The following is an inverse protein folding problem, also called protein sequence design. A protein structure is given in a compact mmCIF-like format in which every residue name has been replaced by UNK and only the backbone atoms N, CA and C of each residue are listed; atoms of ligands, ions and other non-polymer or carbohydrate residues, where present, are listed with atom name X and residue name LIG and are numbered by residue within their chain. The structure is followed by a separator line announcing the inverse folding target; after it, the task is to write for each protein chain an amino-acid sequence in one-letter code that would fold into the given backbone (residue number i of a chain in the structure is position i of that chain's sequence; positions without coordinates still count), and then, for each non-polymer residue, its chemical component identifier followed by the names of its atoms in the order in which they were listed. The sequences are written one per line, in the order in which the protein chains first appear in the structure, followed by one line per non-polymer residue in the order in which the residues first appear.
data_IF_956358633548
#
_entry.id   IF_956358633548
#
_cell.length_a   1.000
_cell.length_b   1.000
_cell.length_c   1.000
_cell.angle_alpha   90.00
_cell.angle_beta   90.00
_cell.angle_gamma   90.00
#
_symmetry.space_group_name_H-M   'P 1'
#
loop_
_entity.id
_entity.type
_entity.pdbx_description
1 polymer ?
#
# COMPACT_ATOMS: atom_id res chain seq x y z
N UNK A 1 -30.93 -24.42 -1.34
CA UNK A 1 -30.12 -23.50 -0.60
C UNK A 1 -30.63 -22.82 -1.74
N UNK A 2 -30.99 -21.48 -1.41
CA UNK A 2 -32.07 -20.22 -2.27
C UNK A 2 -30.99 -19.65 -3.21
N UNK A 3 -31.07 -18.91 -4.15
CA UNK A 3 -30.13 -18.06 -5.14
C UNK A 3 -30.91 -17.42 -4.55
N UNK A 4 -29.64 -16.04 -3.60
CA UNK A 4 -30.05 -15.06 -3.65
C UNK A 4 -29.62 -14.05 -5.08
N UNK A 5 -30.72 -13.72 -5.78
CA UNK A 5 -30.15 -12.84 -6.87
C UNK A 5 -29.88 -11.49 -6.91
N UNK A 6 -28.52 -11.15 -6.46
CA UNK A 6 -28.04 -9.90 -6.80
C UNK A 6 -28.58 -8.72 -7.35
N UNK A 7 -29.30 -7.74 -7.12
CA UNK A 7 -30.12 -7.19 -7.94
C UNK A 7 -28.93 -5.85 -7.89
N UNK A 8 -28.59 -5.59 -9.45
CA UNK A 8 -27.83 -4.29 -9.46
C UNK A 8 -28.70 -3.34 -9.66
N UNK A 9 -29.55 -2.79 -8.86
CA UNK A 9 -30.33 -1.57 -8.79
C UNK A 9 -29.85 -0.16 -7.41
N UNK A 10 -29.15 -0.38 -6.74
CA UNK A 10 -28.44 0.64 -5.87
C UNK A 10 -27.39 1.21 -6.71
N UNK A 11 -26.92 1.20 -7.32
CA UNK A 11 -25.69 2.20 -7.83
C UNK A 11 -26.22 3.41 -9.25
N UNK A 12 -28.11 3.35 -9.61
CA UNK A 12 -28.07 4.33 -10.14
C UNK A 12 -28.84 5.21 -9.32
N UNK A 13 -29.24 5.09 -8.04
CA UNK A 13 -30.08 6.04 -7.56
C UNK A 13 -28.66 7.10 -7.07
N UNK A 14 -27.83 6.83 -6.61
CA UNK A 14 -26.78 7.72 -6.08
C UNK A 14 -26.30 9.11 -6.47
N UNK A 15 -26.34 8.82 -7.74
CA UNK A 15 -25.96 10.53 -8.54
C UNK A 15 -27.14 11.27 -8.34
N UNK A 16 -28.31 10.42 -8.70
CA UNK A 16 -29.60 11.11 -8.62
C UNK A 16 -29.48 12.36 -7.15
N UNK A 17 -29.16 11.47 -6.50
CA UNK A 17 -29.71 11.89 -4.83
C UNK A 17 -28.69 12.87 -4.42
N UNK A 18 -27.56 12.85 -4.65
CA UNK A 18 -26.45 14.16 -4.65
C UNK A 18 -26.82 15.50 -5.36
N UNK A 19 -27.39 15.07 -6.80
CA UNK A 19 -27.77 16.05 -7.70
C UNK A 19 -28.87 16.71 -6.79
N UNK A 20 -29.92 16.19 -6.23
CA UNK A 20 -31.02 16.43 -5.88
C UNK A 20 -30.44 17.62 -4.22
N UNK A 21 -29.83 16.97 -3.81
CA UNK A 21 -29.28 17.59 -2.73
C UNK A 21 -28.24 19.01 -3.14
N UNK A 22 -27.79 19.34 -3.84
CA UNK A 22 -27.09 20.18 -4.62
C UNK A 22 -27.98 20.95 -5.43
N UNK A 23 -29.04 20.37 -5.68
CA UNK A 23 -30.19 21.79 -6.24
C UNK A 23 -31.15 22.39 -5.01
N UNK A 24 -30.77 21.33 -4.12
CA UNK A 24 -31.99 21.73 -3.02
C UNK A 24 -31.24 23.21 -2.14
N UNK A 25 -29.99 22.35 -1.56
CA UNK A 25 -29.62 23.48 -1.05
C UNK A 25 -28.62 25.06 -1.40
N UNK A 26 -29.07 25.21 -3.26
CA UNK A 26 -28.52 26.07 -3.72
C UNK A 26 -29.83 26.81 -4.15
N UNK A 27 -30.82 26.01 -4.45
CA UNK A 27 -32.01 26.78 -5.10
C UNK A 27 -33.32 27.61 -4.07
N UNK A 28 -33.04 26.98 -2.24
CA UNK A 28 -33.43 27.53 -1.11
C UNK A 28 -32.83 28.84 -0.95
N UNK A 29 -31.81 29.28 -0.74
CA UNK A 29 -31.39 30.58 -0.46
C UNK A 29 -31.69 31.34 -1.47
N UNK A 30 -31.16 31.28 -3.07
CA UNK A 30 -31.62 31.93 -4.23
C UNK A 30 -32.98 32.30 -3.71
N UNK A 31 -33.88 31.07 -4.15
CA UNK A 31 -35.10 31.84 -3.69
C UNK A 31 -35.67 32.88 -2.41
N UNK A 32 -35.39 32.29 -1.81
CA UNK A 32 -35.45 33.49 -0.22
C UNK A 32 -34.97 35.04 -0.25
N UNK A 33 -33.68 35.08 -1.36
CA UNK A 33 -33.39 35.81 -1.75
C UNK A 33 -33.88 36.82 -2.80
N UNK A 34 -34.31 35.79 -3.89
CA UNK A 34 -34.93 36.46 -5.01
C UNK A 34 -36.64 37.27 -4.14
N UNK A 35 -37.26 36.47 -3.16
CA UNK A 35 -38.42 36.72 -2.67
C UNK A 35 -38.28 38.42 -2.11
N UNK A 36 -37.19 38.74 -1.65
CA UNK A 36 -36.90 40.01 -1.00
C UNK A 36 -36.33 41.38 -1.59
N UNK A 37 -35.30 40.83 -2.41
CA UNK A 37 -34.53 41.88 -3.39
C UNK A 37 -34.58 41.61 -5.18
N UNK A 38 -35.45 41.01 -6.07
CA UNK A 38 -35.55 40.44 -6.95
C UNK A 38 -34.57 39.73 -7.45
N UNK A 39 -34.70 38.83 -8.71
CA UNK A 39 -34.34 37.66 -9.41
C UNK A 39 -32.85 38.53 -9.48
N UNK A 40 -32.33 39.01 -10.06
CA UNK A 40 -30.97 39.45 -10.31
C UNK A 40 -30.15 39.58 -9.14
N UNK A 41 -30.46 40.50 -8.53
CA UNK A 41 -29.81 41.00 -7.11
C UNK A 41 -29.98 39.68 -6.33
N UNK A 42 -30.63 38.57 -6.24
CA UNK A 42 -30.93 37.40 -5.55
C UNK A 42 -29.78 36.45 -6.39
N UNK A 43 -29.73 36.15 -7.61
CA UNK A 43 -28.57 35.85 -8.06
C UNK A 43 -26.94 35.98 -8.21
N UNK A 44 -26.66 37.27 -8.19
CA UNK A 44 -24.95 37.78 -8.02
C UNK A 44 -25.22 37.71 -6.61
N UNK A 45 -25.94 38.07 -5.66
CA UNK A 45 -25.25 37.48 -4.13
C UNK A 45 -25.17 36.38 -3.83
N UNK A 46 -25.91 35.28 -4.28
CA UNK A 46 -26.02 34.09 -4.17
C UNK A 46 -24.17 33.34 -4.84
N UNK A 47 -24.27 33.63 -6.05
CA UNK A 47 -22.99 33.46 -6.23
C UNK A 47 -21.67 34.31 -5.68
N UNK A 48 -22.04 35.25 -5.58
CA UNK A 48 -20.56 35.92 -5.06
C UNK A 48 -20.39 35.17 -3.39
N UNK A 49 -21.60 34.60 -2.58
CA UNK A 49 -21.28 34.02 -1.28
C UNK A 49 -20.61 32.77 -1.43
N UNK A 50 -21.25 32.30 -2.54
CA UNK A 50 -20.69 30.93 -3.03
C UNK A 50 -19.26 30.38 -3.13
N UNK A 51 -18.72 31.57 -4.06
CA UNK A 51 -17.50 31.80 -4.76
C UNK A 51 -16.64 32.19 -3.26
N UNK A 52 -17.24 32.75 -2.76
CA UNK A 52 -16.54 33.22 -1.41
C UNK A 52 -15.93 32.00 -0.20
N UNK A 53 -17.20 31.27 -0.06
CA UNK A 53 -16.96 30.01 0.08
C UNK A 53 -16.20 29.16 -0.33
N UNK A 54 -16.51 28.45 -1.35
CA UNK A 54 -15.17 27.84 -2.67
C UNK A 54 -13.77 28.50 -2.09
N UNK A 55 -13.40 29.56 -2.25
CA UNK A 55 -12.45 30.08 -2.19
C UNK A 55 -11.75 29.33 -0.64
N UNK A 56 -12.30 30.20 0.30
CA UNK A 56 -12.34 29.92 1.54
C UNK A 56 -11.57 28.43 1.75
N UNK A 57 -13.00 27.17 1.59
CA UNK A 57 -12.27 26.36 1.34
C UNK A 57 -10.85 25.84 0.70
N UNK A 58 -10.65 26.11 -0.50
CA UNK A 58 -9.97 26.02 -1.76
C UNK A 58 -8.81 26.25 -0.78
N UNK A 59 -8.53 27.65 0.15
CA UNK A 59 -7.08 27.98 0.98
C UNK A 59 -7.01 27.04 2.03
N UNK A 60 -7.93 26.54 2.84
CA UNK A 60 -7.72 25.17 3.59
C UNK A 60 -7.64 24.23 2.87
N UNK A 61 -8.06 23.78 1.86
CA UNK A 61 -7.00 22.73 1.23
C UNK A 61 -6.08 22.90 0.85
N UNK A 62 -5.68 23.93 -0.03
CA UNK A 62 -3.83 24.09 0.00
C UNK A 62 -2.71 24.13 1.30
N UNK A 63 -3.31 24.84 1.95
CA UNK A 63 -2.67 24.95 3.65
C UNK A 63 -2.69 23.53 3.94
N UNK A 64 -3.56 22.34 4.04
CA UNK A 64 -3.95 20.78 4.39
C UNK A 64 -2.48 20.54 3.56
N UNK A 65 -2.64 20.48 2.47
CA UNK A 65 -1.81 20.13 1.35
C UNK A 65 -0.01 20.35 1.72
N UNK A 66 -0.01 22.02 2.29
CA UNK A 66 1.36 22.31 2.42
C UNK A 66 2.15 21.58 3.51
N UNK A 67 0.77 21.24 4.76
CA UNK A 67 1.04 21.17 6.12
C UNK A 67 1.87 19.40 5.72
N UNK A 68 0.93 18.80 4.83
CA UNK A 68 1.07 17.30 5.00
C UNK A 68 2.56 17.18 3.85
N UNK A 69 2.69 17.70 3.69
CA UNK A 69 4.06 17.73 2.31
C UNK A 69 5.42 17.98 3.29
N UNK A 70 5.35 19.26 4.32
CA UNK A 70 5.90 19.41 5.01
C UNK A 70 6.00 18.56 6.06
N UNK A 71 5.77 17.54 6.94
CA UNK A 71 4.99 16.27 7.57
C UNK A 71 5.80 15.22 7.12
N UNK A 72 6.03 15.20 5.75
CA UNK A 72 5.88 13.78 4.91
C UNK A 72 7.89 14.13 5.16
N UNK A 73 8.30 15.35 4.99
CA UNK A 73 10.04 15.60 4.44
C UNK A 73 10.72 15.97 6.10
N UNK A 74 9.91 15.62 6.84
CA UNK A 74 10.22 15.76 8.60
C UNK A 74 10.68 14.61 8.58
N UNK A 75 9.30 13.34 8.44
CA UNK A 75 9.32 12.12 8.96
C UNK A 75 10.46 11.03 8.06
N UNK A 76 10.83 11.19 6.85
CA UNK A 76 11.59 10.61 6.35
C UNK A 76 12.62 10.75 5.07
N UNK A 77 14.18 11.07 5.57
CA UNK A 77 15.09 12.22 4.89
C UNK A 77 15.17 11.52 3.54
N UNK A 78 15.05 10.22 3.54
CA UNK A 78 14.53 9.63 1.71
C UNK A 78 14.02 10.36 0.80
N UNK A 79 12.89 10.75 1.78
CA UNK A 79 11.81 12.14 0.82
C UNK A 79 12.39 13.26 0.61
N UNK A 80 13.30 13.68 1.07
CA UNK A 80 14.18 15.24 0.38
C UNK A 80 14.75 14.86 -0.81
N UNK A 81 15.08 13.60 -0.89
CA UNK A 81 15.81 13.52 -2.57
C UNK A 81 15.11 13.51 -3.25
N UNK A 82 13.76 13.47 -3.37
CA UNK A 82 12.71 13.34 -5.05
C UNK A 82 11.78 14.34 -4.37
N UNK A 83 11.43 15.57 -3.72
CA UNK A 83 10.55 16.52 -3.31
C UNK A 83 9.97 16.71 -4.08
N UNK A 84 10.22 17.22 -5.90
CA UNK A 84 9.73 17.56 -6.79
C UNK A 84 8.32 16.79 -7.26
N UNK A 85 8.77 15.79 -7.00
CA UNK A 85 7.60 14.43 -7.45
C UNK A 85 6.48 14.59 -6.74
N UNK A 86 6.74 14.67 -5.20
CA UNK A 86 5.63 14.54 -3.88
C UNK A 86 5.23 16.19 -4.13
N UNK A 87 5.42 16.51 -4.16
CA UNK A 87 4.90 18.19 -4.05
C UNK A 87 4.12 17.79 -5.87
N UNK A 88 4.81 17.41 -6.76
CA UNK A 88 3.67 17.86 -8.15
C UNK A 88 2.50 16.77 -7.71
N UNK A 89 2.77 15.75 -7.23
CA UNK A 89 1.52 14.54 -6.47
C UNK A 89 0.88 15.08 -5.72
N UNK A 90 1.03 16.10 -4.31
CA UNK A 90 -0.28 16.04 -3.57
C UNK A 90 -0.66 17.60 -4.23
N UNK A 91 -0.15 18.37 -5.19
CA UNK A 91 -0.78 19.55 -5.57
C UNK A 91 -1.54 19.31 -7.01
N UNK A 92 -1.25 17.70 -7.23
CA UNK A 92 -1.98 17.84 -8.76
C UNK A 92 -3.40 17.58 -8.11
N UNK A 93 -4.46 18.56 -9.04
CA UNK A 93 -6.14 18.76 -9.28
C UNK A 93 -6.50 17.40 -10.63
N UNK A 94 -7.33 17.38 -10.05
CA UNK A 94 -8.57 16.69 -11.27
C UNK A 94 -8.85 17.41 -12.32
N UNK A 95 -9.09 17.57 -13.47
CA UNK A 95 -10.03 18.54 -14.38
C UNK A 95 -11.41 18.87 -13.47
N UNK A 96 -12.47 18.64 -13.15
CA UNK A 96 -13.43 18.56 -12.76
C UNK A 96 -13.15 19.71 -11.71
N UNK A 97 -12.05 19.58 -10.26
CA UNK A 97 -11.47 20.57 -9.67
C UNK A 97 -10.95 21.50 -9.74
N UNK A 98 -9.98 21.23 -11.06
CA UNK A 98 -9.51 22.62 -11.64
C UNK A 98 -10.48 23.69 -11.79
N UNK A 99 -11.21 23.24 -12.94
CA UNK A 99 -12.48 23.64 -13.83
C UNK A 99 -13.49 24.44 -12.51
N UNK A 100 -13.51 24.11 -11.07
CA UNK A 100 -14.22 24.81 -10.35
C UNK A 100 -13.31 26.23 -9.42
N UNK A 101 -12.19 25.42 -8.85
CA UNK A 101 -11.34 26.56 -8.47
C UNK A 101 -11.13 27.94 -9.51
N UNK A 102 -11.03 27.70 -10.99
CA UNK A 102 -11.08 28.93 -11.87
C UNK A 102 -12.01 29.41 -11.59
N UNK A 103 -13.63 28.73 -11.93
CA UNK A 103 -14.81 29.60 -12.45
C UNK A 103 -15.11 30.16 -10.92
N UNK A 104 -14.22 30.00 -9.62
CA UNK A 104 -14.59 30.55 -8.42
C UNK A 104 -14.03 31.56 -8.27
N UNK A 105 -12.79 32.01 -8.60
CA UNK A 105 -11.34 32.98 -8.67
C UNK A 105 -12.22 33.99 -9.43
N UNK A 106 -12.75 33.61 -10.73
CA UNK A 106 -13.44 34.63 -11.75
C UNK A 106 -14.62 35.11 -11.28
N UNK A 107 -15.66 34.24 -11.13
CA UNK A 107 -17.02 35.01 -10.50
C UNK A 107 -16.74 35.97 -9.28
N UNK A 108 -15.61 35.34 -7.84
CA UNK A 108 -14.96 35.98 -7.32
C UNK A 108 -14.79 37.16 -7.36
N UNK A 109 -13.61 37.65 -8.04
CA UNK A 109 -13.06 38.48 -8.86
C UNK A 109 -13.92 39.65 -9.50
N UNK A 110 -14.81 39.32 -10.69
CA UNK A 110 -15.68 39.50 -11.13
C UNK A 110 -17.02 40.80 -10.22
N UNK A 111 -17.29 39.89 -9.38
CA UNK A 111 -17.85 40.55 -8.00
C UNK A 111 -17.52 41.49 -7.74
N UNK A 112 -16.35 41.34 -6.86
CA UNK A 112 -14.98 42.46 -5.91
C UNK A 112 -15.28 43.36 -6.63
N UNK A 113 -14.85 43.35 -8.24
CA UNK A 113 -14.58 44.75 -9.09
C UNK A 113 -16.08 45.41 -9.09
N UNK A 114 -16.99 44.52 -9.38
CA UNK A 114 -18.44 45.01 -9.39
C UNK A 114 -18.93 45.88 -8.18
N UNK A 115 -18.58 45.66 -6.68
CA UNK A 115 -18.81 46.07 -5.49
C UNK A 115 -18.62 47.06 -5.57
N UNK A 116 -16.51 47.26 -5.85
CA UNK A 116 -15.94 48.46 -5.82
C UNK A 116 -16.22 49.29 -6.84
N UNK A 117 -16.26 49.31 -8.26
CA UNK A 117 -16.89 50.21 -9.13
C UNK A 117 -18.50 50.53 -9.42
N UNK A 118 -19.48 50.13 -8.80
CA UNK A 118 -21.08 50.72 -8.35
C UNK A 118 -21.20 50.51 -7.12
N UNK A 119 -20.38 50.74 -6.33
CA UNK A 119 -20.87 50.96 -4.96
C UNK A 119 -22.15 50.25 -4.28
N UNK A 120 -22.73 49.13 -4.47
CA UNK A 120 -23.70 48.06 -4.60
C UNK A 120 -23.57 48.08 -2.57
N UNK A 121 -25.17 48.63 -2.02
CA UNK A 121 -24.72 48.72 -0.80
C UNK A 121 -24.92 47.54 -0.09
N UNK A 122 -24.72 46.91 0.01
CA UNK A 122 -24.22 45.41 1.10
C UNK A 122 -25.17 46.26 2.16
N UNK A 123 -26.54 47.45 2.20
CA UNK A 123 -26.94 47.92 3.26
C UNK A 123 -28.13 47.23 4.20
N UNK A 124 -28.49 46.33 3.21
CA UNK A 124 -30.36 45.24 3.47
C UNK A 124 -29.72 43.98 3.98
N UNK A 125 -28.18 43.85 4.70
CA UNK A 125 -27.73 42.78 5.15
C UNK A 125 -27.29 43.02 6.53
N UNK A 126 -28.71 43.30 7.24
CA UNK A 126 -28.66 44.05 8.99
C UNK A 126 -29.67 43.41 9.80
N UNK A 127 -29.35 41.56 9.83
CA UNK A 127 -30.06 41.04 10.89
C UNK A 127 -29.14 39.52 11.00
N UNK A 128 -28.20 39.24 12.38
CA UNK A 128 -27.69 38.52 12.23
C UNK A 128 -28.43 36.53 12.08
N UNK A 129 -30.42 36.99 12.78
CA UNK A 129 -30.82 36.30 12.16
C UNK A 129 -31.30 35.53 10.74
N UNK A 130 -31.48 36.50 9.86
CA UNK A 130 -31.74 35.92 8.44
C UNK A 130 -30.38 35.54 7.49
N UNK A 131 -29.15 36.00 8.36
CA UNK A 131 -27.90 35.55 7.57
C UNK A 131 -27.76 33.61 7.92
N UNK A 132 -28.05 33.03 8.87
CA UNK A 132 -28.38 31.93 8.94
C UNK A 132 -28.43 31.08 8.47
N UNK A 133 -30.21 31.32 7.55
CA UNK A 133 -31.27 30.34 6.70
C UNK A 133 -30.61 30.68 5.25
N UNK A 134 -29.53 31.82 5.09
CA UNK A 134 -29.34 31.59 3.48
C UNK A 134 -27.47 30.96 3.58
N UNK A 135 -26.66 32.03 4.59
CA UNK A 135 -25.20 30.98 4.12
C UNK A 135 -24.70 29.77 4.78
N UNK A 136 -25.37 29.31 6.11
CA UNK A 136 -24.97 27.55 6.40
C UNK A 136 -25.62 27.26 4.73
N UNK A 137 -26.81 26.68 4.30
CA UNK A 137 -27.02 26.46 3.20
C UNK A 137 -25.48 26.22 1.94
N UNK A 138 -25.41 27.51 1.70
CA UNK A 138 -24.76 28.00 0.88
C UNK A 138 -23.16 27.20 1.07
N UNK A 139 -22.72 27.29 1.92
CA UNK A 139 -21.75 26.85 3.01
C UNK A 139 -21.49 25.64 2.87
N UNK A 140 -22.62 24.77 3.30
CA UNK A 140 -22.86 23.30 2.96
C UNK A 140 -23.16 23.04 1.55
N UNK A 141 -23.50 23.79 0.72
CA UNK A 141 -23.47 23.21 -0.88
C UNK A 141 -22.41 23.53 -1.05
N UNK A 142 -21.44 24.39 -0.83
CA UNK A 142 -20.06 25.19 -1.36
C UNK A 142 -19.26 23.47 -0.79
N UNK A 143 -19.15 23.14 0.01
CA UNK A 143 -18.88 21.97 0.90
C UNK A 143 -18.81 20.67 0.30
N UNK A 144 -20.48 20.26 -0.30
CA UNK A 144 -20.37 19.47 -0.95
C UNK A 144 -20.08 19.37 -2.25
N UNK A 145 -20.26 20.40 -2.95
CA UNK A 145 -19.48 20.72 -3.95
C UNK A 145 -18.39 19.88 -4.61
N UNK A 146 -17.27 20.64 -3.64
CA UNK A 146 -15.98 20.23 -3.16
C UNK A 146 -15.54 19.22 -2.98
N UNK A 147 -16.44 18.08 -2.15
CA UNK A 147 -16.52 16.79 -2.29
C UNK A 147 -16.65 15.64 -3.08
N UNK A 148 -17.49 16.37 -4.25
CA UNK A 148 -18.00 15.93 -5.18
C UNK A 148 -17.14 15.70 -6.72
N UNK A 149 -16.50 16.81 -6.57
CA UNK A 149 -15.31 16.78 -7.51
C UNK A 149 -14.09 16.33 -6.83
N UNK A 150 -13.86 15.21 -5.53
CA UNK A 150 -12.64 14.74 -4.93
C UNK A 150 -11.41 15.54 -4.89
N UNK A 151 -12.12 16.79 -4.78
CA UNK A 151 -10.67 17.80 -4.15
C UNK A 151 -9.77 17.48 -3.54
N UNK A 152 -10.32 17.12 -2.05
CA UNK A 152 -9.95 16.19 -1.50
C UNK A 152 -9.29 14.75 -1.88
N UNK A 153 -8.97 14.36 -2.81
CA UNK A 153 -8.27 12.97 -3.14
C UNK A 153 -6.86 12.76 -2.64
N UNK A 154 -6.18 14.36 -2.85
CA UNK A 154 -4.71 14.07 -1.77
C UNK A 154 -4.68 13.56 -0.61
N UNK A 155 -5.67 13.98 0.13
CA UNK A 155 -6.01 13.35 1.37
C UNK A 155 -5.66 11.69 1.56
N UNK A 156 -6.28 11.01 0.73
CA UNK A 156 -6.01 9.47 0.35
C UNK A 156 -5.20 9.40 0.11
N UNK A 157 -3.43 10.07 -0.20
CA UNK A 157 -2.18 10.21 -0.63
C UNK A 157 -2.10 8.76 -1.61
N UNK A 158 -1.01 8.42 -2.13
CA UNK A 158 -0.51 6.90 -2.24
C UNK A 158 0.02 6.05 -1.03
N UNK A 159 -1.08 6.19 0.08
CA UNK A 159 -1.20 5.22 1.31
C UNK A 159 -2.31 4.43 0.92
N UNK A 160 -1.98 3.28 0.16
CA UNK A 160 -2.91 2.48 0.39
C UNK A 160 -3.25 1.81 1.92
N UNK A 161 -4.22 2.47 2.07
CA UNK A 161 -5.08 2.49 4.11
C UNK A 161 -5.38 0.82 3.92
N UNK A 162 -4.10 0.03 4.03
CA UNK A 162 -4.03 -1.10 4.66
C UNK A 162 -4.56 -1.51 5.21
N UNK A 163 -4.56 -0.45 6.53
CA UNK A 163 -5.19 -0.90 7.74
C UNK A 163 -6.99 -0.40 8.29
N UNK A 164 -7.08 0.15 6.97
CA UNK A 164 -8.69 0.23 6.66
C UNK A 164 -9.10 -1.51 6.42
N UNK A 165 -8.45 -1.61 5.74
CA UNK A 165 -8.65 -3.28 4.69
C UNK A 165 -8.32 -4.23 6.13
N UNK A 166 -8.31 -3.78 7.08
CA UNK A 166 -8.30 -5.01 8.32
C UNK A 166 -8.00 -6.41 8.00
N UNK A 167 -6.74 -6.00 7.80
CA UNK A 167 -6.27 -7.44 6.77
C UNK A 167 -6.67 -7.98 5.62
N UNK A 168 -7.65 -7.91 5.15
CA UNK A 168 -7.73 -8.22 3.58
C UNK A 168 -7.00 -7.74 2.39
N UNK A 169 -5.95 -7.23 3.41
CA UNK A 169 -5.17 -6.36 2.34
C UNK A 169 -4.12 -7.44 1.39
N UNK A 170 -3.57 -7.44 0.49
CA UNK A 170 -2.59 -8.10 -0.57
C UNK A 170 -1.31 -8.88 0.14
N UNK A 171 -0.84 -8.26 0.46
CA UNK A 171 0.37 -8.47 1.96
C UNK A 171 -0.10 -9.69 2.78
N UNK A 172 -1.31 -9.16 3.91
CA UNK A 172 -1.86 -10.05 4.63
C UNK A 172 -2.18 -11.23 3.59
N UNK A 173 -2.77 -11.44 2.97
CA UNK A 173 -3.69 -12.48 2.08
C UNK A 173 -2.49 -13.60 1.90
N UNK A 174 -1.56 -13.07 1.21
CA UNK A 174 -0.23 -13.35 0.93
C UNK A 174 0.73 -14.00 2.02
N UNK A 175 0.45 -13.96 2.83
CA UNK A 175 1.35 -14.42 4.04
C UNK A 175 0.93 -15.39 5.06
N UNK A 176 -1.11 -15.03 4.65
CA UNK A 176 -1.83 -16.15 5.36
C UNK A 176 -1.34 -17.41 4.47
N UNK A 177 -1.36 -17.24 3.02
CA UNK A 177 -1.78 -18.30 2.02
C UNK A 177 -0.50 -18.92 2.26
N UNK A 178 0.77 -18.31 2.38
CA UNK A 178 1.88 -18.89 2.56
C UNK A 178 2.11 -20.01 3.68
N UNK A 179 2.19 -19.46 4.88
CA UNK A 179 1.87 -19.79 6.31
C UNK A 179 1.37 -21.34 6.07
N UNK A 180 -0.43 -21.18 5.87
CA UNK A 180 -1.51 -22.17 5.65
C UNK A 180 -0.97 -23.43 4.46
N UNK A 181 -0.44 -22.77 3.94
CA UNK A 181 -0.43 -23.40 2.64
C UNK A 181 0.87 -24.24 2.16
N UNK A 182 1.70 -24.06 3.52
CA UNK A 182 2.97 -24.24 2.95
C UNK A 182 4.24 -24.28 4.53
N UNK A 183 4.50 -23.59 4.94
CA UNK A 183 5.05 -23.22 6.41
C UNK A 183 4.82 -24.25 7.32
N UNK A 184 3.87 -24.00 7.87
CA UNK A 184 3.10 -24.66 9.04
C UNK A 184 3.07 -26.72 8.74
N UNK A 185 2.92 -26.68 7.34
CA UNK A 185 3.49 -28.18 6.85
C UNK A 185 5.10 -29.14 7.37
N UNK A 186 5.59 -27.99 6.78
CA UNK A 186 6.93 -28.16 6.22
C UNK A 186 7.98 -27.86 7.61
N UNK A 187 7.66 -26.96 8.40
CA UNK A 187 8.77 -26.68 9.05
C UNK A 187 8.75 -27.18 10.33
N UNK A 188 7.43 -27.67 11.55
CA UNK A 188 7.57 -28.23 12.59
C UNK A 188 7.88 -29.77 12.34
N UNK A 189 8.04 -31.03 13.45
CA UNK A 189 7.67 -32.08 13.42
C UNK A 189 6.15 -32.81 13.83
N UNK A 190 6.06 -33.63 13.07
CA UNK A 190 4.36 -33.38 13.61
C UNK A 190 4.30 -34.98 14.75
N UNK A 191 5.69 -35.13 14.95
CA UNK A 191 5.50 -36.54 15.87
C UNK A 191 4.78 -37.56 15.23
N UNK A 192 5.28 -37.76 14.43
CA UNK A 192 5.13 -38.86 13.79
C UNK A 192 6.09 -39.48 12.70
N UNK A 193 5.75 -41.18 12.93
CA UNK A 193 6.93 -41.91 12.55
C UNK A 193 7.36 -41.60 11.25
N UNK A 194 6.70 -40.46 10.22
CA UNK A 194 6.98 -40.57 8.72
C UNK A 194 6.72 -39.31 8.19
N UNK A 195 7.04 -37.93 9.33
CA UNK A 195 7.18 -36.59 9.38
C UNK A 195 8.17 -35.85 9.71
N UNK A 196 9.16 -35.86 9.26
CA UNK A 196 9.95 -35.08 9.69
C UNK A 196 10.08 -33.46 9.94
N UNK A 197 10.45 -32.56 11.30
CA UNK A 197 10.58 -31.20 10.93
C UNK A 197 12.13 -31.07 10.21
N UNK A 198 11.67 -29.83 10.01
CA UNK A 198 13.23 -28.96 9.20
C UNK A 198 14.15 -29.22 9.88
N UNK A 199 14.55 -28.77 11.86
CA UNK A 199 15.78 -29.17 12.28
C UNK A 199 16.35 -30.22 11.77
N UNK A 200 15.14 -31.87 11.63
CA UNK A 200 15.48 -32.76 11.74
C UNK A 200 16.20 -33.69 10.61
N UNK A 201 15.79 -32.89 9.47
CA UNK A 201 15.41 -32.89 8.00
C UNK A 201 17.42 -32.66 7.68
N UNK A 202 17.45 -31.39 8.43
CA UNK A 202 18.97 -30.68 8.35
C UNK A 202 20.41 -31.35 8.79
N UNK A 203 19.32 -32.19 10.12
CA UNK A 203 20.39 -33.21 10.90
C UNK A 203 20.71 -34.46 9.90
N UNK A 204 20.14 -35.24 9.67
CA UNK A 204 19.92 -36.16 8.61
C UNK A 204 21.11 -35.97 7.30
N UNK A 205 20.72 -34.57 7.14
CA UNK A 205 21.39 -34.41 5.84
C UNK A 205 22.92 -34.30 5.93
N UNK A 206 23.18 -33.60 7.52
CA UNK A 206 24.64 -33.72 8.21
C UNK A 206 25.62 -34.30 7.89
N UNK A 207 24.48 -35.92 8.61
CA UNK A 207 25.00 -37.60 8.87
C UNK A 207 24.66 -37.81 8.09
N UNK A 208 24.06 -38.24 6.30
CA UNK A 208 24.15 -38.97 5.30
C UNK A 208 25.59 -38.35 4.47
N UNK A 209 26.06 -36.81 4.51
CA UNK A 209 26.57 -35.90 3.83
C UNK A 209 27.83 -36.04 4.36
N UNK A 210 27.97 -36.04 5.69
CA UNK A 210 29.54 -35.62 6.56
C UNK A 210 29.45 -34.27 6.66
N UNK A 211 28.80 -33.24 6.47
CA UNK A 211 28.57 -31.62 6.25
C UNK A 211 27.91 -30.99 7.63
N UNK A 212 28.53 -30.13 8.24
CA UNK A 212 27.75 -29.03 8.90
C UNK A 212 27.35 -28.08 8.71
N UNK A 213 26.20 -27.44 8.76
CA UNK A 213 25.12 -26.40 9.31
C UNK A 213 25.38 -25.66 10.22
N UNK A 214 25.70 -24.19 10.18
CA UNK A 214 26.03 -23.41 11.35
C UNK A 214 24.95 -22.79 12.06
N UNK A 215 23.58 -22.96 11.15
CA UNK A 215 21.84 -22.77 11.70
C UNK A 215 21.02 -23.65 11.07
N UNK A 216 20.80 -24.58 12.12
CA UNK A 216 19.16 -25.66 11.48
C UNK A 216 18.36 -24.94 11.96
N UNK A 217 18.06 -23.64 10.45
CA UNK A 217 16.77 -23.33 10.23
C UNK A 217 16.63 -22.98 8.79
N UNK A 218 15.27 -22.83 8.33
CA UNK A 218 14.88 -22.87 6.67
C UNK A 218 15.02 -20.94 6.83
N UNK A 219 15.99 -20.82 5.90
CA UNK A 219 16.22 -19.05 5.58
C UNK A 219 15.05 -18.74 4.23
N UNK A 220 14.27 -17.65 4.63
CA UNK A 220 13.57 -17.38 3.68
C UNK A 220 13.70 -16.00 2.73
N UNK A 221 14.04 -15.77 1.91
CA UNK A 221 14.80 -14.26 1.37
C UNK A 221 13.75 -13.37 0.72
N UNK A 222 13.28 -12.44 1.36
CA UNK A 222 12.05 -10.94 0.87
C UNK A 222 13.04 -10.44 0.07
N UNK A 223 13.25 -10.20 -0.97
CA UNK A 223 13.45 -8.78 -1.65
C UNK A 223 12.77 -7.76 -1.55
N UNK A 224 13.11 -6.89 -1.35
CA UNK A 224 12.39 -5.55 -1.62
C UNK A 224 11.71 -4.78 -2.84
N UNK A 225 12.26 -5.42 -3.60
CA UNK A 225 11.83 -5.16 -5.09
C UNK A 225 10.56 -6.43 -5.40
N UNK A 226 10.47 -7.59 -4.25
CA UNK A 226 9.49 -8.84 -4.63
C UNK A 226 10.18 -9.71 -5.59
N UNK A 227 11.32 -9.34 -6.24
CA UNK A 227 11.76 -10.15 -7.18
C UNK A 227 12.74 -11.10 -6.63
N UNK A 228 13.09 -12.08 -6.51
CA UNK A 228 13.89 -13.32 -6.75
C UNK A 228 14.48 -14.21 -7.94
N UNK A 229 15.15 -14.40 -8.39
CA UNK A 229 15.75 -15.33 -9.63
C UNK A 229 15.30 -16.61 -9.10
N UNK A 230 14.70 -18.04 -9.67
CA UNK A 230 14.78 -19.23 -9.62
C UNK A 230 16.15 -19.86 -9.51
N UNK A 231 16.96 -19.61 -9.49
CA UNK A 231 18.36 -20.09 -9.67
C UNK A 231 19.04 -18.94 -8.46
N UNK A 232 19.64 -19.60 -7.04
CA UNK A 232 19.74 -18.13 -6.49
C UNK A 232 21.73 -18.47 -7.00
N UNK A 233 22.29 -18.86 -7.58
CA UNK A 233 23.46 -18.78 -8.56
C UNK A 233 23.43 -17.70 -9.16
N UNK A 234 22.47 -16.99 -9.82
CA UNK A 234 22.14 -16.26 -10.34
C UNK A 234 22.21 -14.44 -9.40
N UNK A 235 21.59 -14.61 -8.06
CA UNK A 235 21.02 -13.66 -7.32
C UNK A 235 22.70 -13.61 -6.72
N UNK A 236 23.85 -14.56 -6.80
CA UNK A 236 24.98 -14.28 -5.42
C UNK A 236 26.26 -14.19 -6.20
N UNK A 237 26.44 -13.81 -7.31
CA UNK A 237 27.36 -13.88 -8.23
C UNK A 237 27.93 -14.62 -8.28
N UNK A 238 27.77 -15.84 -8.64
CA UNK A 238 27.76 -17.37 -7.97
C UNK A 238 29.12 -17.59 -7.56
N UNK A 239 28.42 -17.22 -6.13
CA UNK A 239 29.09 -17.71 -4.90
C UNK A 239 28.30 -18.29 -4.27
N UNK A 240 27.01 -18.83 -4.32
CA UNK A 240 26.39 -20.08 -4.11
C UNK A 240 26.26 -21.54 -5.31
N UNK A 241 25.90 -22.07 -4.63
CA UNK A 241 25.90 -23.46 -5.46
C UNK A 241 24.86 -24.25 -4.43
N UNK A 242 24.01 -25.20 -5.65
CA UNK A 242 22.66 -25.62 -5.16
C UNK A 242 23.26 -27.18 -4.95
N UNK A 243 23.60 -27.50 -3.66
CA UNK A 243 24.54 -28.60 -2.63
C UNK A 243 23.50 -29.88 -3.19
N UNK A 244 22.19 -30.26 -2.43
CA UNK A 244 21.13 -31.70 -2.99
C UNK A 244 19.94 -30.74 -1.94
N UNK A 245 19.30 -31.96 -2.41
CA UNK A 245 17.83 -31.59 -1.28
C UNK A 245 17.46 -32.25 -0.60
N UNK A 246 17.15 -31.79 0.45
CA UNK A 246 16.59 -32.18 1.65
C UNK A 246 15.35 -33.45 1.66
N UNK A 247 15.19 -34.35 2.37
CA UNK A 247 14.41 -35.26 2.54
C UNK A 247 13.14 -35.08 2.05
N UNK A 248 12.17 -35.74 1.18
CA UNK A 248 10.94 -34.99 0.58
C UNK A 248 9.86 -35.69 1.60
N UNK A 249 9.29 -34.93 1.82
CA UNK A 249 7.86 -35.06 2.47
C UNK A 249 6.57 -35.09 1.49
N UNK A 250 5.82 -36.14 2.17
CA UNK A 250 4.43 -36.30 1.29
C UNK A 250 3.23 -36.02 2.34
N UNK A 251 2.05 -35.58 1.57
CA UNK A 251 1.06 -35.19 2.05
C UNK A 251 -0.38 -35.04 1.28
N UNK A 252 -1.42 -35.45 1.56
CA UNK A 252 -2.31 -35.16 1.29
C UNK A 252 -3.45 -33.80 1.52
N UNK A 253 -3.65 -32.81 0.29
CA UNK A 253 -3.62 -31.99 -0.22
C UNK A 253 -4.67 -31.51 -0.90
N UNK A 254 -6.10 -30.94 -0.73
CA UNK A 254 -6.82 -30.72 -1.36
C UNK A 254 -7.06 -31.65 -3.13
N UNK A 255 -7.66 -32.61 -2.66
CA UNK A 255 -7.56 -33.68 -3.28
C UNK A 255 -6.52 -34.02 -3.93
N UNK A 256 -5.29 -33.67 -3.83
CA UNK A 256 -4.25 -34.10 -4.62
C UNK A 256 -3.36 -35.20 -3.48
N UNK A 257 -3.37 -36.21 -3.96
CA UNK A 257 -2.60 -37.39 -3.12
C UNK A 257 -1.42 -37.61 -3.48
N UNK A 258 -0.51 -37.95 -2.26
CA UNK A 258 0.89 -37.49 -2.29
C UNK A 258 1.91 -36.46 -2.68
N UNK A 259 0.74 -35.37 -2.34
CA UNK A 259 1.82 -33.93 -2.81
C UNK A 259 3.00 -33.75 -1.96
N UNK A 260 3.73 -33.82 -2.76
CA UNK A 260 5.75 -33.36 -2.35
C UNK A 260 5.78 -32.46 -2.21
N UNK A 261 6.19 -32.32 -0.64
CA UNK A 261 6.87 -30.44 -0.93
C UNK A 261 9.22 -31.48 -0.14
N UNK A 262 9.70 -30.34 -0.63
CA UNK A 262 11.48 -30.64 -0.46
C UNK A 262 11.84 -29.14 -0.28
N UNK A 263 12.79 -29.00 0.15
CA UNK A 263 13.59 -27.88 0.46
C UNK A 263 14.91 -28.46 0.07
N UNK A 264 15.86 -27.09 -0.52
CA UNK A 264 17.18 -27.24 -1.22
C UNK A 264 18.07 -26.92 0.31
N UNK A 265 19.30 -27.59 0.02
CA UNK A 265 20.51 -26.97 0.79
C UNK A 265 21.21 -26.43 -0.31
N UNK A 266 21.92 -25.63 0.29
CA UNK A 266 23.10 -24.51 -0.43
C UNK A 266 24.49 -24.63 -0.20
N UNK A 267 25.16 -24.53 -0.65
CA UNK A 267 26.85 -24.03 -0.69
C UNK A 267 27.10 -22.69 -0.18
N UNK A 268 27.61 -22.02 0.30
CA UNK A 268 28.05 -20.40 -0.02
C UNK A 268 29.45 -20.59 0.56
N UNK A 269 30.33 -20.03 -0.79
CA UNK A 269 31.52 -20.03 -0.92
C UNK A 269 32.08 -18.60 -0.67
N UNK A 270 32.65 -18.57 0.48
CA UNK A 270 33.12 -16.80 1.55
C UNK A 270 34.15 -15.74 -0.03
N UNK A 271 33.83 -15.39 -0.32
CA UNK A 271 34.77 -14.63 -1.43
C UNK A 271 34.88 -15.49 -2.57
N UNK A 272 33.34 -16.02 -2.82
CA UNK A 272 33.48 -16.57 -4.38
C UNK A 272 34.25 -17.98 -4.41
N UNK A 273 33.76 -18.89 -5.35
CA UNK A 273 33.54 -20.12 -5.60
C UNK A 273 35.06 -20.69 -5.84
N UNK A 274 36.29 -19.71 -6.24
CA UNK A 274 37.44 -19.85 -6.58
C UNK A 274 38.08 -19.85 -5.57
N UNK A 275 37.46 -18.84 -4.27
CA UNK A 275 38.23 -18.30 -3.24
C UNK A 275 39.33 -19.67 -2.19
N UNK A 276 39.09 -20.76 -2.74
CA UNK A 276 39.30 -22.07 -1.71
C UNK A 276 39.03 -22.23 0.00
N UNK A 277 37.80 -21.74 0.17
CA UNK A 277 37.62 -21.71 1.59
C UNK A 277 36.43 -22.63 1.40
N UNK A 278 36.31 -23.12 2.40
CA UNK A 278 35.25 -24.66 2.70
C UNK A 278 33.60 -23.65 2.81
N UNK A 279 32.68 -24.29 2.26
CA UNK A 279 32.03 -23.71 2.17
C UNK A 279 30.58 -23.74 3.09
N UNK A 280 30.41 -22.24 3.41
CA UNK A 280 29.45 -22.60 4.33
C UNK A 280 27.73 -23.30 3.91
N UNK A 281 26.95 -24.04 4.62
CA UNK A 281 26.01 -25.09 3.85
C UNK A 281 24.61 -23.95 4.78
N UNK A 282 23.81 -23.72 4.00
CA UNK A 282 22.29 -23.61 4.44
C UNK A 282 21.20 -24.02 3.84
N UNK A 283 20.09 -23.99 4.20
CA UNK A 283 18.60 -24.17 3.13
C UNK A 283 18.46 -22.92 3.58
N UNK A 284 17.80 -22.68 2.10
CA UNK A 284 17.42 -21.31 2.07
C UNK A 284 16.43 -21.22 0.73
N UNK A 285 15.53 -20.73 0.63
CA UNK A 285 15.02 -20.12 -0.46
C UNK A 285 14.33 -18.56 -0.21
N UNK A 286 13.45 -18.31 -1.82
CA UNK A 286 12.59 -17.38 -1.64
C UNK A 286 11.44 -17.17 -1.60
N UNK A 287 11.03 -16.44 -1.37
CA UNK A 287 9.95 -16.59 -0.62
C UNK A 287 8.31 -16.34 -1.69
N UNK A 288 7.97 -17.75 -2.44
CA UNK A 288 6.87 -18.10 -3.43
C UNK A 288 6.06 -16.98 -3.77
N UNK A 289 5.10 -16.86 -2.91
CA UNK A 289 4.59 -15.33 -3.04
C UNK A 289 4.62 -14.04 -3.44
N UNK A 290 5.82 -13.63 -3.22
CA UNK A 290 6.98 -12.36 -3.61
C UNK A 290 6.68 -12.62 -5.42
N UNK A 291 7.17 -13.69 -5.89
CA UNK A 291 6.95 -14.20 -7.53
C UNK A 291 6.30 -13.52 -7.90
N UNK A 292 4.88 -14.23 -7.68
CA UNK A 292 3.64 -14.30 -8.30
C UNK A 292 3.01 -12.67 -7.93
N UNK A 293 3.40 -12.24 -7.06
CA UNK A 293 2.59 -10.55 -7.11
C UNK A 293 4.16 -9.96 -8.13
N UNK A 294 5.00 -10.48 -7.94
CA UNK A 294 6.16 -9.84 -9.09
C UNK A 294 5.48 -9.91 -10.32
N UNK A 295 4.91 -11.14 -10.97
CA UNK A 295 4.21 -11.56 -12.41
C UNK A 295 3.04 -10.64 -12.34
N UNK A 296 1.85 -10.56 -11.42
CA UNK A 296 0.96 -9.76 -11.65
C UNK A 296 1.55 -8.01 -12.39
N UNK A 297 2.77 -7.58 -11.65
CA UNK A 297 2.94 -6.24 -12.15
C UNK A 297 3.50 -6.03 -13.62
N UNK A 298 4.04 -7.47 -14.16
CA UNK A 298 4.57 -7.28 -15.31
C UNK A 298 3.43 -7.47 -16.67
N UNK A 299 2.19 -8.08 -15.49
CA UNK A 299 1.47 -8.22 -17.04
C UNK A 299 0.63 -6.86 -17.09
N UNK A 300 0.18 -6.73 -18.19
CA UNK A 300 -0.89 -5.87 -18.69
C UNK A 300 -2.52 -5.72 -18.10
N UNK A 301 -2.58 -6.10 -16.90
CA UNK A 301 -4.12 -5.99 -16.30
C UNK A 301 -4.20 -4.56 -16.01
N UNK A 302 -5.27 -4.37 -15.43
CA UNK A 302 -5.89 -2.65 -14.87
C UNK A 302 -5.05 -1.93 -13.73
N UNK A 303 -4.92 -3.37 -13.45
CA UNK A 303 -4.81 -3.14 -11.81
C UNK A 303 -3.23 -3.49 -11.47
N UNK A 304 -2.87 -3.72 -12.60
CA UNK A 304 -0.79 -4.00 -12.51
C UNK A 304 -0.22 -2.21 -12.49
N UNK A 305 -0.94 -1.04 -12.46
CA UNK A 305 -0.78 -0.03 -12.22
C UNK A 305 -0.63 -0.07 -10.80
N UNK A 306 -1.23 -0.19 -10.27
CA UNK A 306 -1.62 -0.50 -8.70
C UNK A 306 -0.62 -1.14 -8.19
N UNK A 307 -0.58 -2.46 -8.14
CA UNK A 307 0.30 -3.44 -7.43
C UNK A 307 1.36 -2.67 -7.84
N UNK A 308 2.15 -2.15 -9.36
CA UNK A 308 3.43 -1.19 -9.11
C UNK A 308 3.59 -0.20 -8.07
N UNK A 309 2.76 0.62 -8.13
CA UNK A 309 2.75 1.70 -7.21
C UNK A 309 3.26 1.42 -5.50
N UNK A 310 2.21 0.42 -5.47
CA UNK A 310 2.60 -0.10 -3.67
C UNK A 310 2.66 -1.65 -3.55
N UNK A 311 3.49 -1.83 -4.45
CA UNK A 311 4.71 -2.39 -3.86
C UNK A 311 5.22 -2.96 -2.86
N UNK A 312 6.18 -1.82 -2.39
CA UNK A 312 7.06 -1.68 -1.08
C UNK A 312 6.49 -1.54 0.05
N UNK A 313 5.00 -1.30 -0.05
CA UNK A 313 3.70 -1.37 1.47
C UNK A 313 3.68 -2.46 1.53
N UNK A 314 2.94 -3.22 0.02
CA UNK A 314 2.40 -4.40 -0.10
C UNK A 314 3.65 -5.84 0.24
N UNK A 315 4.78 -5.34 0.27
CA UNK A 315 5.85 -6.72 0.37
C UNK A 315 6.42 -6.57 1.92
N UNK A 316 6.51 -4.94 2.59
CA UNK A 316 6.52 -4.82 3.49
C UNK A 316 5.35 -5.66 4.65
N UNK A 317 3.92 -5.20 4.51
CA UNK A 317 2.79 -5.62 5.07
C UNK A 317 3.25 -7.56 5.07
N UNK A 318 3.45 -7.48 4.00
CA UNK A 318 3.74 -9.60 3.74
C UNK A 318 4.08 -10.20 5.24
N UNK A 319 5.92 -9.19 4.85
CA UNK A 319 6.77 -9.83 5.82
C UNK A 319 6.47 -9.46 7.12
N UNK A 320 5.90 -8.44 7.59
CA UNK A 320 5.40 -8.40 9.13
C UNK A 320 4.61 -9.02 9.24
N UNK A 321 3.28 -9.39 8.60
CA UNK A 321 2.20 -10.29 8.79
C UNK A 321 3.02 -11.70 8.90
N UNK A 322 3.67 -12.03 7.80
CA UNK A 322 4.36 -13.39 7.79
C UNK A 322 5.24 -13.57 9.02
N UNK A 323 6.39 -12.62 9.44
CA UNK A 323 6.66 -12.60 11.06
C UNK A 323 5.84 -12.61 12.19
N UNK A 324 4.88 -11.90 12.02
CA UNK A 324 3.88 -11.93 13.37
C UNK A 324 3.08 -13.65 13.88
N UNK A 325 2.62 -13.92 12.72
CA UNK A 325 2.57 -15.31 12.02
C UNK A 325 3.43 -16.30 13.17
N UNK A 326 4.68 -16.13 12.53
CA UNK A 326 5.55 -17.16 12.43
C UNK A 326 5.99 -17.00 14.13
N UNK A 327 6.06 -15.89 14.83
CA UNK A 327 6.30 -15.52 16.87
C UNK A 327 5.48 -16.07 16.86
N UNK A 328 3.94 -15.96 16.93
CA UNK A 328 2.69 -16.09 17.61
C UNK A 328 2.45 -17.66 17.88
N UNK A 329 2.97 -18.39 16.50
CA UNK A 329 2.70 -19.97 16.83
C UNK A 329 3.79 -20.64 17.68
N UNK A 330 3.36 -21.16 18.44
CA UNK A 330 4.53 -22.14 18.91
C UNK A 330 5.68 -23.19 18.30
N UNK A 331 4.58 -23.79 17.45
CA UNK A 331 5.20 -25.40 16.78
C UNK A 331 6.31 -24.57 15.50
N UNK A 332 5.90 -23.53 14.85
CA UNK A 332 7.14 -23.09 13.64
C UNK A 332 8.09 -21.88 14.37
N UNK A 333 7.99 -21.27 15.39
CA UNK A 333 8.78 -20.54 16.45
C UNK A 333 9.89 -20.94 16.32
N UNK A 334 10.95 -20.05 15.85
CA UNK A 334 12.48 -20.10 15.49
C UNK A 334 12.67 -21.25 14.99
N UNK A 335 11.80 -21.87 14.07
CA UNK A 335 12.70 -22.83 12.98
C UNK A 335 12.53 -22.10 11.61
N UNK A 336 12.21 -21.18 11.51
CA UNK A 336 12.70 -20.48 10.21
C UNK A 336 13.04 -19.21 10.01
N UNK A 337 13.98 -18.51 9.22
CA UNK A 337 14.55 -17.31 9.79
C UNK A 337 14.26 -16.21 8.09
N UNK A 338 13.42 -14.84 8.90
CA UNK A 338 12.94 -14.13 7.79
C UNK A 338 14.59 -13.10 7.35
N UNK A 339 14.58 -12.97 6.24
CA UNK A 339 15.44 -12.04 5.68
C UNK A 339 14.86 -10.90 4.84
N UNK A 340 14.40 -10.16 5.05
CA UNK A 340 14.57 -8.82 4.50
C UNK A 340 15.17 -7.95 4.23
N UNK A 341 15.55 -7.77 2.87
CA UNK A 341 17.10 -6.54 2.60
C UNK A 341 16.31 -6.06 1.17
N UNK A 342 17.20 -5.01 1.44
CA UNK A 342 17.29 -4.32 0.05
C UNK A 342 18.30 -5.30 -1.28
N UNK A 343 17.66 -5.06 -2.29
CA UNK A 343 17.98 -5.93 -3.35
C UNK A 343 18.62 -5.01 -4.43
N UNK A 344 18.81 -4.19 -3.76
CA UNK A 344 19.51 -2.74 -4.98
C UNK A 344 20.45 -2.31 -4.02
N UNK A 345 21.80 -1.75 -4.48
CA UNK A 345 22.62 -1.20 -3.82
C UNK A 345 22.36 0.70 -3.79
N UNK A 346 23.11 1.24 -3.17
CA UNK A 346 23.20 2.95 -3.35
C UNK A 346 23.46 3.35 -4.99
N UNK A 347 24.15 2.42 -5.80
CA UNK A 347 25.00 2.19 -7.15
C UNK A 347 23.44 1.89 -7.79
N UNK A 348 22.29 1.71 -7.34
CA UNK A 348 21.44 0.55 -8.53
C UNK A 348 22.08 -0.76 -8.58
N UNK A 349 23.23 -1.02 -7.82
CA UNK A 349 24.03 -2.66 -8.51
C UNK A 349 22.42 -3.57 -7.95
N UNK A 350 22.46 -4.78 -8.50
CA UNK A 350 22.23 -6.09 -7.69
C UNK A 350 23.21 -6.50 -6.35
N UNK A 351 22.72 -6.20 -4.87
CA UNK A 351 22.89 -7.02 -3.75
C UNK A 351 23.54 -8.06 -3.97
N UNK A 352 24.74 -8.69 -3.91
CA UNK A 352 25.03 -10.33 -3.68
C UNK A 352 24.27 -11.02 -2.86
N UNK A 353 23.48 -11.89 -2.78
CA UNK A 353 22.49 -12.58 -1.86
C UNK A 353 23.29 -13.34 -0.69
N UNK A 354 24.38 -14.26 -1.46
CA UNK A 354 25.22 -14.81 -0.91
C UNK A 354 25.83 -14.04 0.62
N UNK A 355 26.06 -12.39 0.71
CA UNK A 355 26.80 -12.06 1.43
C UNK A 355 25.41 -11.49 2.41
N UNK A 356 24.49 -11.52 2.13
CA UNK A 356 23.18 -11.30 3.10
C UNK A 356 23.28 -12.65 4.38
N UNK A 357 23.21 -13.52 3.39
CA UNK A 357 22.91 -14.96 4.48
C UNK A 357 23.95 -15.10 5.25
N UNK A 358 25.21 -14.69 4.51
CA UNK A 358 26.76 -15.44 5.28
C UNK A 358 26.35 -14.14 6.16
N UNK A 359 26.28 -12.58 6.11
CA UNK A 359 25.90 -11.59 7.24
C UNK A 359 24.76 -11.99 8.56
N UNK A 360 23.91 -12.62 7.89
CA UNK A 360 22.94 -13.28 9.27
C UNK A 360 23.16 -14.49 9.71
N UNK A 361 23.86 -15.11 9.16
CA UNK A 361 24.34 -16.25 10.02
C UNK A 361 25.09 -16.32 11.04
N UNK A 362 26.19 -15.20 10.84
CA UNK A 362 27.41 -14.73 11.65
C UNK A 362 26.55 -13.68 13.22
N UNK A 363 25.15 -12.83 12.57
CA UNK A 363 24.12 -12.45 13.80
C UNK A 363 23.42 -13.72 14.60
N UNK A 364 23.19 -13.92 13.72
CA UNK A 364 22.48 -15.93 14.81
C UNK A 364 23.41 -15.87 15.54
N UNK A 365 24.80 -16.85 14.73
CA UNK A 365 25.82 -17.39 15.53
C UNK A 365 26.23 -16.37 16.49
N UNK A 366 26.37 -15.31 16.52
CA UNK A 366 27.15 -14.43 17.91
C UNK A 366 26.30 -13.99 18.36
N UNK A 367 24.69 -14.27 18.61
CA UNK A 367 23.56 -13.85 19.56
C UNK A 367 23.16 -15.01 20.33
N UNK A 368 24.12 -16.67 20.24
CA UNK A 368 23.68 -17.48 20.77
C UNK A 368 24.76 -18.14 21.74
#
# INVERSE_FOLDING_TARGET
MESEKYSPSDDKLEPYLHIFFLAFFFVFPFSYIATKSGAIVSFITTCHVTSGFLLTFILCDVVLRVSRTISLMDVDPSFRQNSSSIIRQNFALNTASAVIVVISVLLFLIFSMNIVIRGYPLKNLGAFGEFSFVYVPLMIFSFCLLRITNLAEWERGPTLDLDAMKGLDYGTGMAYSYYYGYLRLILPNPGTTYSKGIREKIENFEDKHNVTFPVHKLFILIPSSGYIPPNLKEASEQWMESAKELEEEKRDRAGTIGRTYRNNAYKIYSNGRNSGASPVYVVVEGATPLLTFYEVQKHSHPESIAYRQYRNEITMRFYQKLREILQSEPDTRNLCELIYYNDCDSKEAKVNVAKVILERISEITSSS
#
